data_IF_880755814913
#
_entry.id   IF_880755814913
#
_cell.length_a   1.000
_cell.length_b   1.000
_cell.length_c   1.000
_cell.angle_alpha   90.00
_cell.angle_beta   90.00
_cell.angle_gamma   90.00
#
_symmetry.space_group_name_H-M   'P 1'
#
loop_
_entity.id
_entity.type
_entity.pdbx_description
1 polymer ?
#
# COMPACT_ATOMS: atom_id res chain seq x y z
N UNK A 1 19.31 -6.77 -2.42
CA UNK A 1 17.71 -7.15 -2.11
C UNK A 1 17.42 -8.03 -1.24
N UNK A 2 16.43 -7.84 -0.42
CA UNK A 2 16.32 -9.16 0.41
C UNK A 2 15.25 -9.81 0.36
N UNK A 3 15.43 -11.16 0.25
CA UNK A 3 14.65 -12.35 -0.18
C UNK A 3 13.09 -12.12 0.48
N UNK A 4 13.52 -11.76 1.93
CA UNK A 4 12.06 -11.76 2.89
C UNK A 4 11.50 -11.03 2.63
N UNK A 5 11.57 -9.70 1.21
CA UNK A 5 10.46 -8.56 0.96
C UNK A 5 9.87 -9.15 -0.05
N UNK A 6 10.32 -10.45 -0.86
CA UNK A 6 8.98 -11.54 -2.07
C UNK A 6 7.95 -11.92 -1.40
N UNK A 7 6.84 -11.36 -1.95
CA UNK A 7 5.63 -12.38 -1.70
C UNK A 7 5.61 -13.75 -2.34
N UNK A 8 5.28 -15.09 -1.08
CA UNK A 8 5.26 -15.97 -1.45
C UNK A 8 3.87 -16.30 -2.68
N UNK A 9 3.70 -17.52 -3.25
CA UNK A 9 3.03 -17.78 -4.45
C UNK A 9 1.16 -17.86 -3.75
N UNK A 10 0.61 -17.61 -3.78
CA UNK A 10 -1.23 -17.68 -3.42
C UNK A 10 -0.93 -19.42 -3.22
N UNK A 11 -0.61 -20.18 -4.52
CA UNK A 11 -0.79 -21.67 -4.77
C UNK A 11 -0.23 -22.27 -3.27
N UNK A 12 1.03 -21.25 -2.84
CA UNK A 12 1.18 -22.29 -1.39
C UNK A 12 0.42 -21.50 0.08
N UNK A 13 0.21 -20.54 -0.17
CA UNK A 13 -0.52 -19.78 0.85
C UNK A 13 -2.06 -20.24 0.71
N UNK A 14 -2.78 -20.47 -0.21
CA UNK A 14 -4.18 -20.64 -0.02
C UNK A 14 -4.62 -21.92 0.80
N UNK A 15 -3.83 -22.89 0.96
CA UNK A 15 -3.91 -23.99 1.51
C UNK A 15 -3.81 -23.76 3.05
N UNK A 16 -2.54 -23.16 3.37
CA UNK A 16 -2.28 -22.51 5.21
C UNK A 16 -3.04 -21.73 5.45
N UNK A 17 -3.80 -20.90 4.53
CA UNK A 17 -5.02 -19.48 5.17
C UNK A 17 -6.14 -20.18 4.27
N UNK A 18 -7.31 -20.80 4.37
CA UNK A 18 -8.36 -20.89 4.18
C UNK A 18 -9.21 -20.23 4.03
N UNK A 19 -9.58 -18.80 5.20
CA UNK A 19 -10.43 -18.01 5.62
C UNK A 19 -10.02 -17.30 5.12
N UNK A 20 -8.73 -16.72 4.31
CA UNK A 20 -8.42 -15.56 3.25
C UNK A 20 -8.47 -15.96 2.54
N UNK A 21 -9.59 -14.52 1.15
CA UNK A 21 -9.56 -14.68 0.23
C UNK A 21 -8.24 -13.90 -0.77
N UNK A 22 -8.34 -14.32 -1.68
CA UNK A 22 -7.38 -14.23 -3.06
C UNK A 22 -7.92 -13.87 -3.65
N UNK A 23 -9.04 -13.67 -4.39
CA UNK A 23 -9.81 -13.38 -5.04
C UNK A 23 -9.25 -12.00 -5.99
N UNK A 24 -9.10 -11.24 -5.11
CA UNK A 24 -8.33 -9.89 -5.89
C UNK A 24 -7.43 -9.94 -6.28
N UNK A 25 -6.10 -10.76 -5.58
CA UNK A 25 -4.76 -11.15 -6.52
C UNK A 25 -4.65 -11.61 -7.45
N UNK A 26 -4.57 -10.89 -8.66
CA UNK A 26 -3.99 -11.82 -10.10
C UNK A 26 -3.10 -12.26 -10.22
N UNK A 27 -2.16 -12.22 -9.66
CA UNK A 27 -0.98 -12.79 -10.14
C UNK A 27 -0.63 -14.07 -9.36
N UNK A 28 -0.07 -15.40 -9.49
CA UNK A 28 0.03 -16.19 -8.57
C UNK A 28 1.06 -16.06 -7.50
N UNK A 29 2.16 -16.01 -8.25
CA UNK A 29 3.41 -14.82 -7.80
C UNK A 29 4.05 -13.44 -7.75
N UNK A 30 4.69 -13.05 -6.91
CA UNK A 30 5.53 -12.28 -6.91
C UNK A 30 5.99 -11.40 -8.15
N UNK A 31 5.27 -10.53 -9.05
CA UNK A 31 5.61 -10.10 -10.41
C UNK A 31 6.40 -8.70 -10.13
N UNK A 32 6.35 -7.46 -8.83
CA UNK A 32 6.94 -6.53 -8.42
C UNK A 32 8.18 -7.09 -7.87
N UNK A 33 8.30 -8.19 -7.42
CA UNK A 33 9.67 -8.17 -6.54
C UNK A 33 10.97 -8.77 -7.94
N UNK A 34 12.12 -7.50 -7.44
CA UNK A 34 13.02 -7.78 -9.03
C UNK A 34 14.37 -8.39 -7.68
N UNK A 35 15.41 -9.17 -7.95
CA UNK A 35 16.75 -9.62 -7.30
C UNK A 35 17.41 -8.86 -7.33
N UNK A 36 17.63 -7.75 -8.00
CA UNK A 36 18.46 -6.96 -8.17
C UNK A 36 18.10 -5.61 -7.96
N UNK A 37 16.91 -5.18 -7.81
CA UNK A 37 15.72 -3.55 -7.92
C UNK A 37 15.53 -3.27 -6.46
N UNK A 38 15.72 -2.40 -6.00
CA UNK A 38 14.83 -2.03 -4.26
C UNK A 38 13.64 -0.78 -5.80
N UNK A 39 12.99 -0.90 -4.59
CA UNK A 39 11.20 -0.16 -4.97
C UNK A 39 11.45 0.85 -4.59
N UNK A 40 11.27 1.74 -5.79
CA UNK A 40 11.71 3.55 -5.14
C UNK A 40 10.15 3.99 -4.69
N UNK A 41 10.45 5.51 -3.63
CA UNK A 41 9.77 5.97 -3.28
C UNK A 41 8.46 6.02 -4.28
N UNK A 42 8.64 5.89 -5.30
CA UNK A 42 7.35 6.91 -5.72
C UNK A 42 6.88 5.17 -6.30
N UNK A 43 7.35 4.43 -6.98
CA UNK A 43 6.82 2.80 -7.06
C UNK A 43 5.70 2.75 -6.31
N UNK A 44 6.35 2.83 -4.59
CA UNK A 44 5.32 2.23 -3.50
C UNK A 44 4.38 3.67 -3.46
N UNK A 45 4.51 5.02 -3.83
CA UNK A 45 3.45 5.35 -3.87
C UNK A 45 2.34 5.28 -4.70
N UNK A 46 2.70 5.15 -5.94
CA UNK A 46 2.15 4.65 -6.77
C UNK A 46 1.02 3.74 -6.82
N UNK A 47 1.94 2.97 -6.03
CA UNK A 47 0.71 1.58 -5.27
C UNK A 47 -0.35 1.85 -4.44
N UNK A 48 0.60 2.49 -3.78
CA UNK A 48 -0.74 3.39 -2.68
C UNK A 48 -1.81 3.98 -2.83
N UNK A 49 -1.88 5.11 -4.21
CA UNK A 49 -2.60 5.24 -4.87
C UNK A 49 -3.72 4.67 -5.39
N UNK A 50 -3.21 4.08 -6.30
CA UNK A 50 -4.25 2.83 -7.07
C UNK A 50 -4.76 1.71 -5.26
N UNK A 51 -4.19 1.36 -4.85
CA UNK A 51 -4.43 1.03 -3.65
C UNK A 51 -5.68 1.45 -2.99
N UNK A 52 -5.77 2.83 -2.38
CA UNK A 52 -6.95 3.64 -1.83
C UNK A 52 -7.53 3.67 -3.28
N UNK A 53 -7.81 4.03 -4.20
CA UNK A 53 -8.73 4.23 -5.45
C UNK A 53 -9.48 2.48 -5.32
N UNK A 54 -8.58 1.26 -5.25
CA UNK A 54 -9.40 0.40 -5.15
C UNK A 54 -10.30 0.36 -3.88
N UNK A 55 -9.65 0.74 -2.69
CA UNK A 55 -10.42 0.07 -1.40
C UNK A 55 -11.59 0.86 -1.44
N UNK A 56 -11.84 2.32 -1.78
CA UNK A 56 -13.00 3.24 -2.10
C UNK A 56 -14.18 2.28 -2.82
N UNK A 57 -13.17 2.01 -4.62
CA UNK A 57 -14.29 1.49 -5.27
C UNK A 57 -14.90 -0.30 -4.89
N UNK A 58 -14.03 -0.67 -4.29
CA UNK A 58 -14.33 -2.42 -4.39
C UNK A 58 -15.12 -2.73 -2.96
N UNK A 59 -14.35 -2.14 -1.47
CA UNK A 59 -14.45 -2.58 -0.89
C UNK A 59 -16.15 -1.60 -0.01
N UNK A 60 -17.00 -2.07 0.10
CA UNK A 60 -18.42 -1.32 0.52
C UNK A 60 -18.33 -1.36 2.10
N UNK A 61 -17.25 -1.74 2.90
CA UNK A 61 -17.55 -1.25 4.12
C UNK A 61 -16.80 0.14 4.92
N UNK A 62 -17.37 0.37 6.01
CA UNK A 62 -17.56 2.03 6.18
C UNK A 62 -16.24 1.64 7.09
N UNK A 63 -15.90 0.84 7.78
CA UNK A 63 -15.07 0.83 8.90
C UNK A 63 -13.76 -0.61 8.38
N UNK A 64 -12.85 -0.06 7.65
CA UNK A 64 -12.11 -0.82 7.17
C UNK A 64 -10.53 -0.83 8.36
N UNK A 65 -9.88 -2.30 8.40
CA UNK A 65 -8.73 -2.51 9.39
C UNK A 65 -7.70 -2.55 7.99
N UNK A 66 -6.73 -1.85 8.03
CA UNK A 66 -5.49 -2.49 7.10
C UNK A 66 -4.50 -2.69 7.27
N UNK A 67 -3.98 -4.33 7.38
CA UNK A 67 -2.65 -4.77 8.48
C UNK A 67 -1.82 -4.55 7.43
N UNK A 68 -0.53 -3.75 7.66
CA UNK A 68 0.26 -3.96 6.65
C UNK A 68 1.80 -3.36 7.30
N UNK A 69 3.10 -2.96 6.83
CA UNK A 69 4.25 -2.74 6.90
C UNK A 69 4.18 -0.79 7.38
N UNK A 70 5.37 -0.55 7.97
CA UNK A 70 5.34 0.95 8.26
C UNK A 70 5.69 1.58 6.76
N UNK A 71 6.70 0.59 5.88
CA UNK A 71 6.74 1.23 4.82
C UNK A 71 5.58 1.62 3.65
N UNK A 72 4.41 0.49 3.50
CA UNK A 72 3.72 1.00 2.90
C UNK A 72 2.15 1.61 3.89
N UNK A 73 2.24 2.16 5.15
CA UNK A 73 1.64 2.68 5.79
C UNK A 73 1.62 4.01 5.65
N UNK A 74 3.30 4.50 5.62
CA UNK A 74 3.84 6.05 5.41
C UNK A 74 3.75 6.22 3.89
N UNK A 75 3.50 5.23 3.05
CA UNK A 75 2.84 5.43 1.56
C UNK A 75 1.62 6.24 1.31
N UNK A 76 1.12 5.17 1.72
CA UNK A 76 -0.56 5.65 1.94
C UNK A 76 -1.02 6.76 3.04
N UNK A 77 0.19 7.36 3.81
CA UNK A 77 -0.16 8.53 4.91
C UNK A 77 0.16 9.40 4.13
N UNK A 78 1.38 9.70 3.25
CA UNK A 78 2.20 10.52 2.81
C UNK A 78 0.89 11.02 1.08
N UNK A 79 0.52 10.00 0.44
CA UNK A 79 -0.58 10.25 -0.52
C UNK A 79 -1.41 10.75 -0.16
N UNK A 80 -2.09 10.70 1.03
CA UNK A 80 -3.25 11.40 1.50
C UNK A 80 -2.61 12.63 2.16
N UNK A 81 -1.58 13.01 2.11
CA UNK A 81 -1.31 14.68 2.38
C UNK A 81 -1.42 14.60 4.62
N UNK A 82 -1.00 13.41 5.12
CA UNK A 82 -1.11 13.65 6.20
C UNK A 82 0.25 14.04 7.08
N UNK A 83 0.34 14.28 8.17
CA UNK A 83 1.37 14.75 8.41
C UNK A 83 2.60 13.41 8.79
N UNK A 84 4.02 13.80 8.56
CA UNK A 84 5.07 12.62 8.60
C UNK A 84 5.24 12.12 9.86
N UNK A 85 4.33 10.67 10.35
CA UNK A 85 4.44 10.08 11.44
C UNK A 85 5.53 8.95 11.47
N UNK A 86 6.33 8.47 12.42
CA UNK A 86 6.59 7.21 12.19
C UNK A 86 6.14 6.30 13.28
N UNK A 87 5.21 4.89 12.74
CA UNK A 87 4.05 4.49 12.81
C UNK A 87 4.82 3.07 14.08
N UNK A 88 4.72 2.71 15.17
CA UNK A 88 5.14 2.05 15.95
C UNK A 88 5.15 0.37 15.41
N UNK A 89 5.25 -0.58 16.06
CA UNK A 89 5.12 -1.51 15.84
C UNK A 89 3.72 -2.28 16.77
N UNK A 90 2.86 -2.47 15.72
CA UNK A 90 1.46 -3.04 16.33
C UNK A 90 0.57 -1.47 16.94
N UNK A 91 0.65 -0.29 16.03
CA UNK A 91 0.07 0.90 16.28
C UNK A 91 -0.59 0.79 15.34
N UNK A 92 -2.30 1.57 16.12
CA UNK A 92 -3.24 1.91 15.47
C UNK A 92 -3.46 2.88 14.55
N UNK A 93 -3.35 3.47 13.57
CA UNK A 93 -3.34 4.64 13.41
C UNK A 93 -4.69 5.21 12.42
N UNK A 94 -5.52 5.93 13.56
CA UNK A 94 -7.16 5.90 12.57
C UNK A 94 -6.98 6.68 11.69
N UNK A 95 -7.47 6.75 10.58
CA UNK A 95 -7.75 7.87 9.28
C UNK A 95 -8.88 7.88 8.91
N UNK A 96 -9.64 9.19 8.50
CA UNK A 96 -10.93 9.42 8.21
C UNK A 96 -11.32 9.47 6.66
N UNK A 97 -11.24 9.32 5.69
CA UNK A 97 -11.49 9.24 4.48
C UNK A 97 -12.57 9.61 4.29
N UNK A 98 -12.54 11.41 3.96
CA UNK A 98 -14.07 11.48 3.13
C UNK A 98 -13.96 11.89 1.77
N UNK A 99 -14.33 11.09 0.77
CA UNK A 99 -14.76 11.02 -0.45
C UNK A 99 -15.55 11.93 -1.29
N UNK A 100 -14.87 13.38 -2.28
CA UNK A 100 -15.89 13.69 -3.10
C UNK A 100 -15.63 13.39 -4.49
N UNK A 101 -16.38 12.95 -5.22
CA UNK A 101 -16.73 13.04 -6.42
C UNK A 101 -16.15 14.16 -7.23
N UNK A 102 -15.10 15.06 -6.71
CA UNK A 102 -14.96 16.30 -7.47
C UNK A 102 -13.68 16.04 -8.44
N UNK A 103 -14.01 16.10 -9.54
CA UNK A 103 -12.78 15.87 -10.74
C UNK A 103 -11.90 16.70 -10.66
N UNK A 104 -10.96 16.85 -9.52
CA UNK A 104 -9.62 17.33 -9.22
C UNK A 104 -8.75 16.91 -10.04
N UNK A 105 -7.67 17.33 -10.58
CA UNK A 105 -6.80 16.87 -11.81
C UNK A 105 -5.63 16.65 -10.93
N UNK A 106 -4.97 15.13 -10.92
CA UNK A 106 -4.28 14.42 -10.29
C UNK A 106 -3.27 15.19 -9.76
N UNK A 107 -2.76 15.03 -8.76
CA UNK A 107 -1.58 15.98 -7.99
C UNK A 107 -0.33 16.22 -8.91
N UNK A 108 0.24 16.83 -9.26
CA UNK A 108 1.45 17.09 -9.58
C UNK A 108 2.15 16.41 -9.02
N UNK A 109 2.94 15.01 -9.35
CA UNK A 109 4.04 15.05 -8.23
C UNK A 109 5.22 15.79 -7.99
N UNK A 110 5.29 16.04 -6.62
CA UNK A 110 6.17 17.18 -6.44
C UNK A 110 7.34 16.51 -6.00
N UNK A 111 8.52 16.75 -7.05
CA UNK A 111 9.85 16.10 -6.53
C UNK A 111 10.25 16.01 -5.39
N UNK A 112 10.63 15.05 -4.72
CA UNK A 112 11.44 15.67 -3.12
C UNK A 112 12.90 15.75 -3.29
N UNK A 113 13.40 17.20 -2.97
CA UNK A 113 14.65 17.40 -2.66
C UNK A 113 14.54 17.33 -0.93
N UNK A 114 15.29 16.18 -0.59
CA UNK A 114 15.66 16.91 1.30
C UNK A 114 16.88 15.32 0.96
N UNK A 115 18.01 15.60 1.56
CA UNK A 115 18.75 14.53 1.92
C UNK A 115 18.35 14.39 3.66
N UNK A 116 18.75 12.65 3.93
CA UNK A 116 18.56 12.41 5.45
C UNK A 116 19.81 12.85 5.68
N UNK A 117 20.30 13.44 6.85
CA UNK A 117 20.98 13.54 7.95
C UNK A 117 21.02 12.70 8.90
#
# INVERSE_FOLDING_TARGET
MHTCDKRSAISTLSPLFPSVDFSNIRDDVDTLWRPDLRESLDDIQSRAVTFLRQLHADVPDTFIAVVSHVGFITACLRVLHMPEYRVGNCELVPVVLDVHDNHIPSPEVVPYDVAIS
#
